data_IF_107347739017
#
_entry.id   IF_107347739017
#
_cell.length_a   1.000
_cell.length_b   1.000
_cell.length_c   1.000
_cell.angle_alpha   90.00
_cell.angle_beta   90.00
_cell.angle_gamma   90.00
#
_symmetry.space_group_name_H-M   'P 1'
#
loop_
_entity.id
_entity.type
_entity.pdbx_description
1 polymer ?
#
# COMPACT_ATOMS: atom_id res chain seq x y z
N UNK A 1 -12.64 22.67 -14.97
CA UNK A 1 -12.13 23.05 -16.30
C UNK A 1 -12.61 24.12 -17.28
N UNK A 2 -11.21 25.11 -16.80
CA UNK A 2 -11.47 26.32 -17.69
C UNK A 2 -10.56 26.17 -19.15
N UNK A 3 -9.92 25.19 -18.94
CA UNK A 3 -9.68 25.01 -20.55
C UNK A 3 -10.58 24.50 -21.30
N UNK A 4 -11.72 23.93 -21.49
CA UNK A 4 -12.72 24.20 -22.45
C UNK A 4 -13.19 25.29 -23.27
N UNK A 5 -12.90 26.30 -22.45
CA UNK A 5 -13.88 27.67 -22.50
C UNK A 5 -12.76 28.55 -23.86
N UNK A 6 -11.52 28.04 -23.71
CA UNK A 6 -10.75 29.06 -24.28
C UNK A 6 -10.28 28.42 -25.73
N UNK A 7 -11.01 27.44 -26.24
CA UNK A 7 -10.80 26.78 -27.42
C UNK A 7 -10.32 27.95 -29.06
N UNK A 8 -10.59 28.91 -28.90
CA UNK A 8 -11.07 30.15 -29.71
C UNK A 8 -9.27 30.64 -29.76
N UNK A 9 -8.43 30.27 -28.72
CA UNK A 9 -7.09 30.71 -29.14
C UNK A 9 -6.35 29.89 -29.39
N UNK A 10 -6.62 28.70 -30.20
CA UNK A 10 -5.76 28.24 -31.18
C UNK A 10 -6.29 28.07 -33.01
N UNK A 11 -7.04 28.88 -33.12
CA UNK A 11 -7.56 28.99 -35.18
C UNK A 11 -6.43 30.00 -35.30
N UNK A 12 -5.08 29.52 -36.33
CA UNK A 12 -4.43 30.01 -36.71
C UNK A 12 -4.91 30.61 -38.14
N UNK A 13 -6.29 30.70 -38.67
CA UNK A 13 -6.62 31.31 -39.51
C UNK A 13 -7.14 33.21 -39.42
N UNK A 14 -6.81 33.47 -37.94
CA UNK A 14 -6.59 34.58 -37.50
C UNK A 14 -5.29 35.16 -37.61
N UNK A 15 -5.16 36.57 -38.03
CA UNK A 15 -4.25 37.03 -38.19
C UNK A 15 -4.00 37.92 -36.59
N UNK A 16 -3.53 37.64 -35.81
CA UNK A 16 -3.10 37.34 -34.65
C UNK A 16 -1.91 38.64 -34.20
N UNK A 17 -1.83 39.68 -33.81
CA UNK A 17 -0.99 40.58 -34.00
C UNK A 17 -0.05 40.39 -32.65
N UNK A 18 -0.24 39.57 -32.61
CA UNK A 18 0.58 39.17 -30.86
C UNK A 18 1.26 37.84 -30.73
N UNK A 19 1.42 37.25 -31.87
CA UNK A 19 2.09 35.77 -32.09
C UNK A 19 3.49 35.51 -31.47
N UNK A 20 4.14 36.77 -31.53
CA UNK A 20 5.60 37.31 -31.06
C UNK A 20 5.66 37.60 -29.26
N UNK A 21 4.49 38.01 -29.10
CA UNK A 21 4.37 38.59 -27.67
C UNK A 21 3.73 37.32 -27.23
N UNK A 22 5.03 36.38 -26.74
CA UNK A 22 4.53 35.23 -25.89
C UNK A 22 3.71 36.18 -24.59
N UNK A 23 2.51 36.18 -24.04
CA UNK A 23 1.82 36.60 -23.10
C UNK A 23 2.00 35.27 -22.17
N UNK A 24 2.91 35.44 -21.24
CA UNK A 24 2.99 35.01 -19.75
C UNK A 24 2.12 35.48 -18.81
N UNK A 25 0.31 33.83 -19.30
CA UNK A 25 -0.13 34.94 -18.40
C UNK A 25 -0.14 34.36 -17.41
N UNK A 26 0.90 33.92 -16.60
CA UNK A 26 0.92 33.30 -15.34
C UNK A 26 2.76 33.54 -15.04
N UNK A 27 2.40 34.41 -13.78
CA UNK A 27 3.93 34.60 -13.01
C UNK A 27 4.57 33.23 -12.80
N UNK A 28 5.57 33.14 -13.61
CA UNK A 28 6.77 32.04 -13.02
C UNK A 28 6.88 31.96 -11.56
N UNK A 29 6.36 30.70 -11.20
CA UNK A 29 6.85 30.66 -9.49
C UNK A 29 8.49 30.14 -9.08
N UNK A 30 9.34 30.77 -9.03
CA UNK A 30 10.29 30.51 -9.07
C UNK A 30 10.34 29.56 -7.36
N UNK A 31 9.87 28.55 -7.19
CA UNK A 31 10.23 27.93 -5.76
C UNK A 31 11.85 27.81 -5.28
N UNK A 32 12.80 28.08 -4.86
CA UNK A 32 14.34 28.20 -4.56
C UNK A 32 14.16 26.75 -3.61
N UNK A 33 13.30 26.34 -2.83
CA UNK A 33 13.42 25.17 -1.98
C UNK A 33 13.20 23.91 -2.10
N UNK A 34 14.09 23.20 -2.41
CA UNK A 34 14.49 21.91 -2.59
C UNK A 34 14.22 21.22 -0.89
N UNK A 35 13.07 20.37 -1.36
CA UNK A 35 12.59 19.47 -0.12
C UNK A 35 13.75 18.09 -0.16
N UNK A 36 14.09 17.59 0.99
CA UNK A 36 14.70 16.41 1.45
C UNK A 36 14.05 15.34 0.67
N UNK A 37 14.34 14.57 0.75
CA UNK A 37 13.58 13.21 0.53
C UNK A 37 12.09 12.83 1.77
N UNK A 38 13.02 12.97 2.97
CA UNK A 38 12.22 12.78 3.98
C UNK A 38 10.66 13.94 4.15
N UNK A 39 11.23 15.00 3.84
CA UNK A 39 9.63 16.06 4.04
C UNK A 39 9.08 15.89 2.94
N UNK A 40 9.43 15.68 1.18
CA UNK A 40 8.64 14.78 0.35
C UNK A 40 7.70 14.02 0.85
N UNK A 41 7.70 12.59 1.00
CA UNK A 41 7.43 11.96 1.67
C UNK A 41 6.39 11.88 2.88
N UNK A 42 6.81 12.86 3.41
CA UNK A 42 5.76 13.31 4.68
C UNK A 42 4.76 14.23 4.18
N UNK A 43 4.69 15.10 3.48
CA UNK A 43 3.74 16.23 2.66
C UNK A 43 3.43 14.48 1.59
N UNK A 44 3.64 14.30 0.43
CA UNK A 44 3.21 13.27 -0.05
C UNK A 44 2.15 12.66 0.52
N UNK A 45 2.47 11.72 2.16
CA UNK A 45 1.57 11.27 2.29
C UNK A 45 0.52 12.25 3.50
N UNK A 46 0.75 13.30 3.65
CA UNK A 46 -0.34 14.14 4.81
C UNK A 46 -1.49 14.70 3.24
N UNK A 47 -0.79 14.53 2.20
CA UNK A 47 -1.85 15.37 0.51
C UNK A 47 -2.38 14.40 0.23
N UNK A 48 -1.55 13.11 -0.33
CA UNK A 48 -2.02 11.92 -1.44
C UNK A 48 -2.92 10.69 -0.12
N UNK A 49 -2.43 10.35 0.96
CA UNK A 49 -2.57 8.93 1.59
C UNK A 49 -1.57 8.24 1.13
N UNK A 50 -0.54 8.59 0.28
CA UNK A 50 0.38 7.57 -0.11
C UNK A 50 1.60 8.33 -0.23
N UNK A 51 2.96 7.91 0.11
CA UNK A 51 4.27 8.18 -0.86
C UNK A 51 4.69 8.44 -2.24
N UNK A 52 5.19 8.90 -3.07
CA UNK A 52 5.15 8.84 -4.59
C UNK A 52 7.08 8.71 -4.49
N UNK A 53 7.60 9.66 -3.58
CA UNK A 53 8.80 9.72 -3.86
C UNK A 53 9.71 8.47 -3.18
N UNK A 54 8.95 7.57 -2.55
CA UNK A 54 9.38 6.35 -1.56
C UNK A 54 8.52 5.48 -1.64
N UNK A 55 8.59 3.95 -2.06
CA UNK A 55 7.37 3.08 -1.62
C UNK A 55 7.86 2.42 0.17
N UNK A 56 6.81 2.42 0.96
CA UNK A 56 7.18 1.94 2.60
C UNK A 56 8.08 0.81 2.39
N UNK A 57 7.75 -0.31 2.01
CA UNK A 57 8.34 -1.39 2.12
C UNK A 57 10.15 -1.09 2.18
N UNK A 58 10.94 0.25 1.27
CA UNK A 58 11.94 0.41 1.59
C UNK A 58 12.50 1.01 2.89
N UNK A 59 11.32 1.07 3.78
CA UNK A 59 12.28 1.23 5.09
C UNK A 59 11.91 -0.59 6.31
N UNK A 60 12.50 -1.50 5.07
CA UNK A 60 11.95 -2.92 5.76
C UNK A 60 13.29 -3.36 4.94
N UNK A 61 14.22 -2.77 4.16
CA UNK A 61 15.23 -3.14 3.49
C UNK A 61 15.95 -4.82 3.96
N UNK A 62 16.06 -4.66 5.49
CA UNK A 62 17.10 -5.57 5.93
C UNK A 62 16.05 -6.81 6.47
N UNK A 63 14.77 -6.78 5.96
CA UNK A 63 13.50 -7.84 6.08
C UNK A 63 13.20 -8.17 5.00
N UNK A 64 13.37 -7.18 3.96
CA UNK A 64 13.38 -7.65 2.29
C UNK A 64 14.60 -8.49 1.61
N UNK A 65 15.88 -8.33 2.17
CA UNK A 65 16.95 -8.91 1.64
C UNK A 65 17.53 -9.82 3.13
N UNK A 66 16.17 -10.38 3.70
CA UNK A 66 16.81 -11.43 4.41
C UNK A 66 16.74 -12.99 3.59
N UNK A 67 17.80 -13.54 3.54
CA UNK A 67 17.73 -15.14 3.03
C UNK A 67 16.40 -15.95 2.60
N UNK A 68 15.94 -15.92 1.95
CA UNK A 68 14.72 -17.11 1.51
C UNK A 68 13.58 -16.04 1.34
N UNK A 69 13.24 -14.50 1.08
CA UNK A 69 12.29 -14.19 1.37
C UNK A 69 12.86 -13.92 -1.00
N UNK A 70 11.71 -14.46 -1.60
CA UNK A 70 11.41 -14.17 -2.95
C UNK A 70 11.10 -12.85 -3.55
N UNK A 71 10.89 -12.46 -4.73
CA UNK A 71 10.68 -11.18 -4.87
C UNK A 71 9.12 -12.04 -6.10
N UNK A 72 8.08 -11.09 -6.17
CA UNK A 72 6.92 -11.16 -6.77
C UNK A 72 7.24 -11.42 -8.57
N UNK A 73 8.63 -11.03 -8.71
CA UNK A 73 8.65 -11.22 -10.03
C UNK A 73 9.53 -12.69 -10.55
N UNK A 74 10.16 -13.11 -8.96
CA UNK A 74 10.22 -14.72 -9.16
C UNK A 74 9.87 -15.90 -9.06
N UNK A 75 8.52 -15.27 -8.41
CA UNK A 75 7.32 -16.28 -8.03
C UNK A 75 7.09 -17.81 -9.22
N UNK A 76 7.10 -17.16 -10.93
CA UNK A 76 7.23 -18.11 -11.64
C UNK A 76 7.85 -19.74 -11.87
N UNK A 77 9.19 -18.75 -11.00
CA UNK A 77 10.44 -20.06 -10.81
C UNK A 77 10.13 -20.67 -9.98
N UNK A 78 9.59 -20.23 -8.47
CA UNK A 78 8.80 -21.38 -7.71
C UNK A 78 7.93 -21.81 -7.37
N UNK A 79 7.25 -22.06 -8.75
CA UNK A 79 5.71 -22.52 -9.01
C UNK A 79 5.67 -23.87 -8.12
N UNK A 80 4.60 -24.42 -7.23
CA UNK A 80 4.36 -25.29 -6.96
C UNK A 80 5.41 -25.81 -5.69
N UNK A 81 6.47 -24.59 -5.18
CA UNK A 81 7.12 -24.44 -4.17
C UNK A 81 6.87 -23.95 -3.02
N UNK A 82 7.04 -24.24 -1.65
CA UNK A 82 7.28 -23.44 -0.96
C UNK A 82 8.19 -22.46 -1.23
N UNK A 83 7.56 -20.83 -0.37
CA UNK A 83 8.37 -19.62 -0.72
C UNK A 83 8.07 -18.82 0.42
N UNK A 84 9.03 -17.86 1.27
CA UNK A 84 8.44 -16.40 1.72
C UNK A 84 8.42 -15.23 0.92
N UNK A 85 7.59 -14.61 0.93
CA UNK A 85 7.39 -13.12 0.49
C UNK A 85 7.55 -11.99 1.49
N UNK A 86 7.71 -11.06 1.00
CA UNK A 86 6.89 -9.78 1.31
C UNK A 86 6.20 -8.74 0.98
N UNK A 87 5.12 -8.21 1.57
CA UNK A 87 4.18 -7.59 0.64
C UNK A 87 3.82 -6.64 1.65
N UNK A 88 3.39 -4.88 0.84
CA UNK A 88 2.22 -3.68 0.96
C UNK A 88 1.11 -4.13 1.13
N UNK A 89 -0.14 -3.83 1.63
CA UNK A 89 -1.42 -4.19 1.85
C UNK A 89 -1.78 -3.35 0.31
N UNK A 90 -2.53 -3.68 -0.16
CA UNK A 90 -2.88 -2.64 -1.19
C UNK A 90 -4.84 -2.87 -1.07
N UNK A 91 -5.54 -4.29 -1.39
CA UNK A 91 -6.81 -4.30 -0.80
C UNK A 91 -7.24 -5.83 -0.74
N UNK A 92 -7.90 -6.06 -0.06
CA UNK A 92 -8.58 -7.58 -0.02
C UNK A 92 -10.14 -7.87 0.02
N UNK A 93 -10.78 -9.11 -0.85
CA UNK A 93 -11.83 -9.49 -1.22
C UNK A 93 -11.92 -11.15 -0.35
N UNK A 94 -13.27 -10.62 0.55
CA UNK A 94 -13.88 -11.50 1.16
C UNK A 94 -14.92 -12.71 0.05
N UNK A 95 -14.04 -14.20 0.27
CA UNK A 95 -15.55 -14.83 -0.99
C UNK A 95 -15.70 -16.03 0.15
N UNK A 96 -16.80 -16.44 -0.32
CA UNK A 96 -17.67 -17.47 0.66
C UNK A 96 -16.90 -18.52 -0.53
N UNK A 97 -16.67 -19.44 0.11
CA UNK A 97 -16.67 -21.15 -0.45
C UNK A 97 -18.16 -21.45 -1.25
N UNK A 98 -18.09 -22.94 -1.80
CA UNK A 98 -18.72 -23.52 -2.50
C UNK A 98 -19.54 -23.88 -1.13
N UNK A 99 -18.82 -24.11 0.07
CA UNK A 99 -19.30 -25.11 0.68
C UNK A 99 -19.91 -23.76 1.95
N UNK A 100 -19.95 -23.08 1.76
CA UNK A 100 -20.27 -21.92 2.66
C UNK A 100 -19.09 -21.39 3.59
N UNK A 101 -18.19 -22.08 4.00
CA UNK A 101 -16.96 -21.61 4.43
C UNK A 101 -16.45 -20.22 4.37
N UNK A 102 -15.76 -19.45 4.92
CA UNK A 102 -14.98 -18.15 4.49
C UNK A 102 -13.36 -18.19 3.79
N UNK A 103 -13.38 -17.67 2.66
CA UNK A 103 -11.78 -17.14 2.37
C UNK A 103 -11.74 -15.93 2.07
N UNK A 104 -10.48 -15.30 2.05
CA UNK A 104 -9.84 -14.15 1.70
C UNK A 104 -8.58 -14.68 1.08
N UNK A 105 -8.75 -13.27 -0.44
CA UNK A 105 -8.12 -12.71 -1.12
C UNK A 105 -7.30 -11.46 -0.86
N UNK A 106 -5.97 -11.52 -0.75
CA UNK A 106 -5.43 -10.41 -0.30
C UNK A 106 -4.30 -10.12 -0.96
N UNK A 107 -4.60 -8.43 -1.75
CA UNK A 107 -3.52 -8.38 -3.16
C UNK A 107 -2.65 -7.63 -2.42
N UNK A 108 -0.99 -7.52 -2.68
CA UNK A 108 -0.09 -6.87 -2.17
C UNK A 108 0.87 -6.68 -3.04
N UNK A 109 1.45 -5.43 -2.76
CA UNK A 109 2.82 -5.06 -3.41
C UNK A 109 4.07 -5.17 -3.19
N UNK A 110 5.17 -5.38 -3.58
CA UNK A 110 6.49 -5.26 -3.45
C UNK A 110 7.12 -4.45 -4.62
N UNK A 111 8.49 -4.51 -4.30
CA UNK A 111 9.21 -3.24 -5.20
C UNK A 111 9.64 -4.11 -6.63
N UNK A 112 8.72 -5.37 -7.23
CA UNK A 112 8.61 -6.27 -8.52
C UNK A 112 7.55 -6.11 -8.99
N UNK A 113 6.65 -5.61 -8.16
CA UNK A 113 5.10 -5.76 -8.83
C UNK A 113 3.95 -6.89 -7.69
N UNK A 114 3.37 -6.88 -8.21
CA UNK A 114 1.79 -7.50 -7.41
C UNK A 114 2.00 -8.76 -7.14
N UNK A 115 1.28 -9.20 -6.09
CA UNK A 115 0.86 -10.91 -6.01
C UNK A 115 -0.31 -10.77 -5.23
N UNK A 116 -1.52 -11.77 -5.27
CA UNK A 116 -2.24 -12.44 -4.50
C UNK A 116 -1.83 -13.50 -2.99
N UNK A 117 -2.15 -13.38 -2.03
CA UNK A 117 -1.85 -13.82 -0.91
C UNK A 117 -3.45 -14.51 -0.63
N UNK A 118 -3.48 -15.96 -1.15
CA UNK A 118 -4.96 -16.49 -0.86
C UNK A 118 -5.12 -17.59 0.51
N UNK A 119 -6.30 -16.76 1.44
CA UNK A 119 -6.29 -17.31 2.58
C UNK A 119 -7.41 -18.49 2.19
N UNK A 120 -7.40 -19.85 2.27
CA UNK A 120 -8.34 -20.74 1.75
C UNK A 120 -9.05 -20.68 3.68
N UNK A 121 -10.46 -20.94 4.13
CA UNK A 121 -10.79 -21.08 5.24
C UNK A 121 -10.37 -21.51 6.73
N UNK A 122 -9.10 -22.66 6.11
CA UNK A 122 -7.90 -23.23 7.47
C UNK A 122 -7.19 -21.73 8.21
N UNK A 123 -6.62 -20.88 6.64
CA UNK A 123 -6.03 -20.26 6.83
C UNK A 123 -6.59 -19.07 7.19
N UNK A 124 -7.61 -18.09 6.79
CA UNK A 124 -8.35 -17.43 7.55
C UNK A 124 -8.96 -17.57 8.62
N UNK A 125 -9.53 -18.86 9.41
CA UNK A 125 -10.01 -18.79 10.62
C UNK A 125 -8.50 -18.58 11.59
N UNK A 126 -7.39 -18.56 11.24
CA UNK A 126 -6.31 -18.12 11.80
C UNK A 126 -5.41 -17.15 11.93
N UNK A 127 -6.13 -16.58 10.45
CA UNK A 127 -5.16 -15.21 10.18
C UNK A 127 -5.73 -14.01 9.87
N UNK A 128 -7.24 -14.23 10.40
CA UNK A 128 -8.17 -12.98 9.40
C UNK A 128 -8.02 -11.42 10.37
N UNK A 129 -7.32 -11.84 11.58
CA UNK A 129 -7.24 -10.57 12.57
C UNK A 129 -6.22 -9.71 11.90
N UNK A 130 -5.33 -10.59 11.88
CA UNK A 130 -3.57 -10.21 11.38
C UNK A 130 -4.38 -9.19 9.65
N UNK A 131 -5.26 -10.02 8.84
CA UNK A 131 -5.33 -9.54 7.63
C UNK A 131 -6.46 -8.23 7.67
N UNK A 132 -7.19 -7.32 9.07
CA UNK A 132 -7.64 -6.34 9.12
C UNK A 132 -6.83 -4.86 8.83
N UNK A 133 -5.52 -5.11 9.37
CA UNK A 133 -4.27 -3.92 9.40
C UNK A 133 -3.44 -3.65 8.07
N UNK A 134 -3.53 -2.42 8.01
CA UNK A 134 -2.50 -1.78 6.63
C UNK A 134 -1.52 -2.21 7.65
N UNK A 135 -0.46 -2.48 6.44
CA UNK A 135 1.15 -2.15 6.48
C UNK A 135 1.68 -3.37 5.57
N UNK A 136 2.59 -3.77 6.17
CA UNK A 136 3.82 -5.01 5.17
C UNK A 136 3.67 -6.78 6.21
N UNK A 137 3.54 -7.58 4.92
CA UNK A 137 2.76 -8.41 5.67
C UNK A 137 3.75 -9.39 5.38
N UNK A 138 4.75 -10.56 5.84
CA UNK A 138 5.36 -11.50 5.63
C UNK A 138 5.03 -12.88 5.77
N UNK A 139 4.64 -13.28 4.49
CA UNK A 139 3.90 -14.42 3.77
C UNK A 139 4.56 -15.30 3.74
N UNK A 140 4.45 -16.75 4.41
CA UNK A 140 4.93 -17.75 4.05
C UNK A 140 3.90 -18.85 3.06
N UNK A 141 4.30 -19.87 2.59
CA UNK A 141 2.80 -20.52 1.68
C UNK A 141 3.46 -21.06 0.37
N UNK A 142 2.78 -21.99 -0.08
CA UNK A 142 3.04 -22.39 -1.44
C UNK A 142 2.60 -21.71 -2.64
N UNK A 143 3.71 -21.27 -4.08
CA UNK A 143 3.71 -20.62 -5.08
C UNK A 143 2.57 -21.32 -5.83
N UNK A 144 2.23 -20.80 -6.35
CA UNK A 144 0.78 -21.00 -7.45
C UNK A 144 0.99 -19.69 -8.96
N UNK A 145 1.96 -20.08 -9.33
CA UNK A 145 2.12 -19.22 -10.49
C UNK A 145 2.08 -19.64 -11.50
N UNK A 146 0.72 -20.56 -12.34
CA UNK A 146 0.53 -20.78 -13.15
C UNK A 146 0.25 -19.30 -14.26
N UNK A 147 -1.82 -18.99 -13.97
CA UNK A 147 -1.34 -18.12 -14.89
C UNK A 147 -1.40 -16.64 -13.90
N UNK A 148 -2.02 -17.00 -12.72
CA UNK A 148 -1.75 -15.68 -11.99
C UNK A 148 -0.69 -15.99 -10.82
N UNK A 149 -0.44 -14.67 -10.41
CA UNK A 149 0.94 -14.63 -9.79
C UNK A 149 0.38 -14.44 -7.77
N UNK A 150 0.14 -15.68 -7.76
CA UNK A 150 -0.82 -16.45 -6.15
C UNK A 150 -0.06 -17.01 -4.93
N UNK A 151 0.03 -17.07 -4.45
CA UNK A 151 0.84 -18.08 -2.86
C UNK A 151 -0.38 -18.26 -1.87
N UNK A 152 -0.52 -19.75 -1.63
CA UNK A 152 -1.52 -20.12 -1.14
C UNK A 152 -0.94 -20.15 0.54
N UNK A 153 -1.19 -19.76 1.31
CA UNK A 153 -1.02 -18.78 2.63
C UNK A 153 -0.68 -20.03 4.02
N UNK A 154 -0.07 -20.50 4.12
CA UNK A 154 0.56 -21.49 5.19
C UNK A 154 0.72 -20.85 6.55
N UNK A 155 1.68 -19.77 6.49
CA UNK A 155 1.76 -18.72 8.01
C UNK A 155 1.60 -17.40 7.30
N UNK A 156 0.95 -16.22 8.46
CA UNK A 156 0.97 -14.76 7.97
C UNK A 156 1.73 -14.01 8.96
N UNK A 157 2.44 -12.94 8.93
CA UNK A 157 2.74 -12.09 10.42
C UNK A 157 2.81 -10.76 9.54
N UNK A 158 2.60 -9.95 10.35
CA UNK A 158 2.80 -8.60 9.87
C UNK A 158 4.36 -8.35 10.55
N UNK A 159 5.02 -7.30 9.63
CA UNK A 159 6.58 -7.13 10.26
C UNK A 159 6.83 -5.45 11.19
N UNK A 160 5.04 -4.81 11.75
CA UNK A 160 5.17 -4.16 12.20
C UNK A 160 5.46 -5.44 14.16
N UNK A 161 6.28 -4.35 14.67
CA UNK A 161 6.54 -4.95 16.18
C UNK A 161 5.28 -4.26 16.98
N UNK A 162 4.88 -4.61 18.26
CA UNK A 162 4.37 -4.00 19.08
C UNK A 162 2.79 -4.26 18.89
N UNK A 163 2.10 -3.33 17.59
CA UNK A 163 0.24 -3.33 17.41
C UNK A 163 -0.37 -4.62 17.35
N UNK A 164 0.46 -5.73 16.57
CA UNK A 164 -0.15 -7.01 16.43
C UNK A 164 -0.58 -7.88 18.03
N UNK A 165 -0.18 -7.38 18.81
CA UNK A 165 -0.41 -8.02 20.73
C UNK A 165 -1.40 -7.36 21.33
N UNK A 166 -1.78 -5.97 20.82
CA UNK A 166 -2.37 -4.72 21.26
C UNK A 166 -3.96 -5.51 21.09
N UNK A 167 -3.88 -4.88 20.01
CA UNK A 167 -5.44 -5.35 19.04
C UNK A 167 -6.18 -6.68 19.77
N UNK A 168 -5.61 -7.73 19.63
CA UNK A 168 -6.15 -9.28 19.97
C UNK A 168 -6.50 -8.87 21.63
N UNK A 169 -5.74 -8.05 22.26
CA UNK A 169 -5.55 -7.96 23.87
C UNK A 169 -6.77 -6.80 24.44
N UNK A 170 -7.08 -6.17 23.39
CA UNK A 170 -8.16 -5.06 23.75
C UNK A 170 -9.88 -5.66 23.37
N UNK A 171 -10.01 -6.06 22.30
CA UNK A 171 -11.24 -6.32 21.74
C UNK A 171 -11.81 -7.63 22.63
N UNK A 172 -11.18 -7.95 23.78
CA UNK A 172 -11.85 -9.37 24.24
C UNK A 172 -13.23 -9.04 24.99
N UNK A 173 -14.07 -7.60 24.99
CA UNK A 173 -15.41 -7.41 25.66
C UNK A 173 -16.15 -6.71 25.00
N UNK A 174 -15.46 -6.64 23.48
CA UNK A 174 -17.01 -5.86 22.77
C UNK A 174 -17.40 -7.16 21.65
N UNK A 175 -19.13 -7.37 21.87
CA UNK A 175 -19.68 -8.50 21.27
C UNK A 175 -20.44 -7.84 20.20
N UNK A 176 -20.01 -6.56 19.14
CA UNK A 176 -20.78 -6.17 18.67
C UNK A 176 -19.62 -6.01 17.32
N UNK A 177 -20.43 -6.88 16.36
CA UNK A 177 -20.04 -7.15 15.31
C UNK A 177 -20.86 -6.24 14.10
N UNK A 178 -20.06 -4.92 14.02
CA UNK A 178 -20.62 -3.76 12.57
C UNK A 178 -19.64 -4.69 11.38
N UNK A 179 -20.71 -4.19 10.37
CA UNK A 179 -20.46 -5.12 9.10
C UNK A 179 -19.29 -4.40 8.36
N UNK A 180 -18.87 -4.49 7.46
CA UNK A 180 -17.59 -4.11 6.66
C UNK A 180 -17.88 -2.80 5.77
N UNK A 181 -18.17 -2.12 6.44
CA UNK A 181 -17.43 -0.61 6.23
C UNK A 181 -16.29 -0.13 5.99
N UNK A 182 -15.95 0.05 5.17
CA UNK A 182 -14.34 -0.09 5.10
C UNK A 182 -14.23 1.74 5.81
N UNK A 183 -13.79 1.97 7.00
CA UNK A 183 -13.60 2.92 7.87
C UNK A 183 -12.25 3.28 6.80
N UNK A 184 -12.63 4.80 6.52
CA UNK A 184 -11.33 5.10 5.69
C UNK A 184 -10.52 5.32 7.04
N UNK A 185 -9.10 5.22 7.16
CA UNK A 185 -8.23 5.23 7.87
C UNK A 185 -8.20 6.47 8.97
N UNK A 186 -8.89 5.56 10.12
CA UNK A 186 -9.90 6.83 11.33
C UNK A 186 -7.74 7.36 11.68
N UNK A 187 -8.51 8.70 12.58
CA UNK A 187 -7.70 9.36 13.13
C UNK A 187 -7.03 9.02 13.54
N UNK A 188 -7.04 7.47 14.85
CA UNK A 188 -6.36 6.69 15.51
C UNK A 188 -5.76 5.99 15.04
N UNK A 189 -6.10 5.49 13.64
CA UNK A 189 -4.74 4.67 12.89
C UNK A 189 -3.75 5.74 12.00
N UNK A 190 -4.16 7.16 11.92
CA UNK A 190 -3.25 7.91 11.80
C UNK A 190 -2.62 8.84 12.49
N UNK A 191 -2.70 8.86 13.78
CA UNK A 191 -1.81 8.57 14.88
C UNK A 191 -0.90 7.21 15.74
N UNK A 192 -1.45 6.25 14.27
CA UNK A 192 -0.75 4.81 14.60
C UNK A 192 0.52 5.08 13.44
N UNK A 193 0.39 5.65 12.71
CA UNK A 193 1.33 6.10 12.00
C UNK A 193 2.57 7.61 12.12
N UNK A 194 1.87 7.85 13.76
CA UNK A 194 2.75 8.95 14.49
C UNK A 194 2.71 8.31 15.93
N UNK A 195 2.74 6.97 15.60
CA UNK A 195 3.05 6.30 16.95
C UNK A 195 4.11 5.10 16.83
N UNK A 196 4.24 4.47 15.48
CA UNK A 196 5.76 3.60 14.96
C UNK A 196 6.65 4.73 14.31
N UNK A 197 7.82 4.83 15.33
CA UNK A 197 9.00 5.53 14.73
C UNK A 197 10.19 4.44 14.83
N UNK A 198 10.81 4.28 14.00
CA UNK A 198 12.57 4.21 13.83
C UNK A 198 13.71 5.58 13.23
N UNK A 199 14.62 5.40 13.95
CA UNK A 199 15.12 6.88 14.11
C UNK A 199 14.94 8.34 13.76
N UNK A 200 14.44 8.14 12.44
CA UNK A 200 13.98 9.41 11.99
C UNK A 200 12.55 9.24 11.37
N UNK A 201 11.94 8.31 11.27
CA UNK A 201 10.63 8.06 11.66
C UNK A 201 10.40 8.77 12.96
N UNK A 202 11.04 7.68 13.77
CA UNK A 202 11.38 8.70 15.52
C UNK A 202 12.15 9.69 15.36
N UNK A 203 11.80 10.85 14.40
CA UNK A 203 12.07 12.56 14.55
C UNK A 203 11.06 12.89 13.64
N UNK A 204 9.83 12.10 13.01
CA UNK A 204 8.60 12.92 12.43
C UNK A 204 7.72 12.55 13.87
N UNK A 205 8.53 12.52 15.33
CA UNK A 205 7.62 11.78 16.14
C UNK A 205 8.63 12.17 17.66
N UNK A 206 9.52 12.22 17.43
CA UNK A 206 10.66 13.22 18.66
C UNK A 206 10.83 14.21 17.48
#
# INVERSE_FOLDING_TARGET
DIYFKHKKLLDESSTDLFVNETIKLEKEITTDREFSIEEKCTYEYEYFGYMVSRHPLQFFDDEINSPGIIRSSEMRLHHNRRAKMIGWYMTSKRIKTSKGEIMKFLSLEDMSGTFEAVLFPKSYALFAELTMSMGPYLVEGKVDALETNNIIVEKLSVLTVEAAKSITQKDRTDTNFFGDVEKPASLEEIVLVNALGKEKLIKAYL
#
